data_IF_252374422149
#
_entry.id   IF_252374422149
#
_cell.length_a   1.000
_cell.length_b   1.000
_cell.length_c   1.000
_cell.angle_alpha   90.00
_cell.angle_beta   90.00
_cell.angle_gamma   90.00
#
_symmetry.space_group_name_H-M   'P 1'
#
loop_
_entity.id
_entity.type
_entity.pdbx_description
1 polymer ?
#
# COMPACT_ATOMS: atom_id res chain seq x y z
N UNK A 1 8.47 22.56 27.79
CA UNK A 1 9.51 21.42 27.02
C UNK A 1 7.75 20.20 26.75
N UNK A 2 7.86 20.39 25.01
CA UNK A 2 6.86 19.82 23.98
C UNK A 2 7.08 18.42 24.49
N UNK A 3 5.75 17.46 24.90
CA UNK A 3 5.76 15.67 24.95
C UNK A 3 5.30 15.72 26.11
N UNK A 4 4.99 16.51 26.57
CA UNK A 4 4.33 15.77 28.24
C UNK A 4 2.69 15.68 28.13
N UNK A 5 2.58 15.62 26.80
CA UNK A 5 0.61 15.66 26.45
C UNK A 5 0.40 14.31 25.43
N UNK A 6 2.16 13.89 25.30
CA UNK A 6 2.15 12.70 24.66
C UNK A 6 1.97 13.06 22.90
N UNK A 7 2.17 14.28 22.42
CA UNK A 7 1.58 15.03 21.04
C UNK A 7 3.10 15.70 20.60
N UNK A 8 3.93 15.55 21.15
CA UNK A 8 5.59 15.89 20.87
C UNK A 8 5.64 14.87 19.54
N UNK A 9 6.23 15.54 18.18
CA UNK A 9 6.62 14.60 17.54
C UNK A 9 7.96 13.81 18.19
N UNK A 10 8.15 12.43 17.79
CA UNK A 10 9.13 11.74 18.10
C UNK A 10 9.48 10.88 17.34
N UNK A 11 11.05 11.58 16.84
CA UNK A 11 12.29 11.03 15.63
C UNK A 11 11.93 9.78 16.30
N UNK A 12 12.68 9.84 17.09
CA UNK A 12 12.83 8.25 17.45
C UNK A 12 12.40 6.99 17.33
N UNK A 13 10.84 7.30 17.59
CA UNK A 13 9.82 6.35 17.21
C UNK A 13 9.24 6.14 15.91
N UNK A 14 9.72 7.23 15.29
CA UNK A 14 9.22 7.50 13.73
C UNK A 14 10.38 6.06 13.26
N UNK A 15 11.06 5.98 13.45
CA UNK A 15 12.76 5.69 12.79
C UNK A 15 12.45 4.03 13.18
N UNK A 16 11.82 3.88 14.15
CA UNK A 16 11.60 2.40 14.78
C UNK A 16 10.47 1.70 14.57
N UNK A 17 9.43 2.60 13.56
CA UNK A 17 8.15 2.16 13.11
C UNK A 17 8.64 2.06 11.17
N UNK A 18 10.13 2.19 10.62
CA UNK A 18 10.32 1.80 9.38
C UNK A 18 10.45 0.58 9.26
N UNK A 19 11.11 -0.52 9.84
CA UNK A 19 10.97 -1.90 9.84
C UNK A 19 9.25 -2.47 9.66
N UNK A 20 8.32 -2.24 10.20
CA UNK A 20 6.87 -2.82 10.17
C UNK A 20 6.58 -2.19 9.12
N UNK A 21 6.96 -0.70 8.32
CA UNK A 21 6.47 -0.39 6.97
C UNK A 21 7.29 -1.42 6.25
N UNK A 22 8.61 -2.32 6.09
CA UNK A 22 8.97 -2.33 5.45
C UNK A 22 8.61 -4.07 5.47
N UNK A 23 8.00 -4.96 6.43
CA UNK A 23 6.97 -5.63 6.91
C UNK A 23 6.01 -5.78 6.12
N UNK A 24 5.52 -4.69 6.37
CA UNK A 24 3.96 -4.48 5.57
C UNK A 24 4.43 -4.73 3.85
N UNK A 25 5.27 -4.30 3.18
CA UNK A 25 5.38 -3.68 2.13
C UNK A 25 6.00 -5.92 1.72
N UNK A 26 6.38 -6.01 2.34
CA UNK A 26 6.83 -7.88 2.18
C UNK A 26 5.75 -8.36 2.06
N UNK A 27 5.07 -8.58 2.78
CA UNK A 27 3.59 -9.59 3.21
C UNK A 27 2.73 -8.91 2.13
N UNK A 28 2.45 -7.79 1.52
CA UNK A 28 1.74 -7.28 0.33
C UNK A 28 2.32 -7.99 -0.75
N UNK A 29 3.19 -7.77 -0.81
CA UNK A 29 4.63 -8.47 -2.14
C UNK A 29 3.76 -9.84 -2.09
N UNK A 30 4.20 -10.59 -1.31
CA UNK A 30 3.99 -11.88 -1.13
C UNK A 30 2.42 -12.49 -1.16
N UNK A 31 1.51 -11.80 -0.47
CA UNK A 31 0.17 -11.86 -0.64
C UNK A 31 -0.21 -11.36 -2.52
N UNK A 32 0.03 -10.44 -3.00
CA UNK A 32 0.23 -10.16 -4.65
C UNK A 32 0.44 -11.46 -5.24
N UNK A 33 1.78 -12.31 -4.82
CA UNK A 33 2.05 -13.50 -5.75
C UNK A 33 1.84 -14.68 -5.56
N UNK A 34 1.14 -14.66 -4.20
CA UNK A 34 0.40 -15.42 -4.05
C UNK A 34 -1.01 -15.86 -4.84
N UNK A 35 -1.53 -14.32 -4.72
CA UNK A 35 -3.30 -14.52 -5.53
C UNK A 35 -2.44 -14.74 -7.24
N UNK A 36 -1.83 -14.18 -7.54
CA UNK A 36 -1.33 -14.71 -9.33
C UNK A 36 -1.39 -15.93 -9.06
N UNK A 37 -0.72 -16.35 -8.40
CA UNK A 37 -0.24 -17.61 -8.35
C UNK A 37 -1.74 -18.67 -8.69
N UNK A 38 -2.28 -18.76 -7.73
CA UNK A 38 -3.83 -18.82 -7.85
C UNK A 38 -4.88 -18.81 -8.70
N UNK A 39 -4.63 -17.54 -9.64
CA UNK A 39 -5.60 -17.31 -10.39
C UNK A 39 -4.77 -17.96 -11.84
N UNK A 40 -3.55 -18.06 -11.77
CA UNK A 40 -2.73 -18.69 -13.04
C UNK A 40 -2.95 -20.22 -12.63
N UNK A 41 -3.53 -20.99 -11.73
CA UNK A 41 -3.88 -21.97 -11.38
C UNK A 41 -5.36 -22.57 -11.44
N UNK A 42 -6.35 -21.27 -12.41
CA UNK A 42 -7.20 -21.62 -12.77
C UNK A 42 -7.27 -21.63 -14.01
N UNK A 43 -7.55 -23.16 -14.57
CA UNK A 43 -7.36 -23.99 -15.73
C UNK A 43 -7.85 -24.78 -15.61
N UNK A 44 -8.32 -25.24 -17.27
CA UNK A 44 -9.44 -26.29 -17.50
C UNK A 44 -9.03 -27.73 -17.24
N UNK A 45 -7.77 -27.99 -16.82
CA UNK A 45 -7.29 -29.07 -16.06
C UNK A 45 -7.93 -29.31 -14.72
N UNK A 46 -8.36 -27.95 -13.59
CA UNK A 46 -8.61 -28.24 -13.01
C UNK A 46 -10.08 -28.20 -12.80
N UNK A 47 -10.75 -27.35 -13.65
CA UNK A 47 -12.22 -26.97 -13.93
C UNK A 47 -12.94 -27.81 -14.64
N UNK A 48 -12.30 -28.69 -15.65
CA UNK A 48 -12.74 -28.71 -17.29
C UNK A 48 -13.16 -28.60 -17.91
N UNK A 49 -13.63 -29.30 -18.51
CA UNK A 49 -13.60 -28.50 -20.44
C UNK A 49 -15.48 -27.62 -20.80
N UNK A 50 -16.45 -27.97 -19.72
CA UNK A 50 -17.27 -28.28 -19.86
C UNK A 50 -17.57 -26.33 -19.75
N UNK A 51 -18.80 -25.70 -20.24
CA UNK A 51 -19.27 -24.67 -20.78
C UNK A 51 -19.02 -24.16 -19.48
N UNK A 52 -20.16 -24.41 -18.05
CA UNK A 52 -20.35 -23.53 -16.78
C UNK A 52 -19.35 -24.14 -15.85
N UNK A 53 -18.43 -24.62 -15.75
CA UNK A 53 -17.02 -25.09 -15.00
C UNK A 53 -16.09 -24.31 -15.52
N UNK A 54 -16.20 -24.34 -16.82
CA UNK A 54 -15.02 -23.08 -17.35
C UNK A 54 -15.18 -21.52 -17.15
N UNK A 55 -16.55 -21.66 -17.12
CA UNK A 55 -17.02 -19.85 -17.02
C UNK A 55 -16.37 -19.74 -15.71
N UNK A 56 -16.96 -20.37 -14.61
CA UNK A 56 -16.54 -20.33 -13.30
C UNK A 56 -15.30 -20.20 -12.82
N UNK A 57 -14.23 -20.93 -13.57
CA UNK A 57 -13.01 -20.97 -13.45
C UNK A 57 -12.26 -20.26 -13.80
N UNK A 58 -12.74 -19.39 -15.05
CA UNK A 58 -12.30 -18.38 -15.45
C UNK A 58 -12.76 -16.53 -14.73
N UNK A 59 -13.58 -16.61 -14.13
CA UNK A 59 -14.14 -16.06 -13.25
C UNK A 59 -13.54 -15.94 -11.77
N UNK A 60 -12.95 -17.11 -11.39
CA UNK A 60 -11.95 -16.94 -10.17
C UNK A 60 -11.01 -16.91 -10.50
N UNK A 61 -10.30 -17.25 -11.53
CA UNK A 61 -8.55 -16.36 -12.31
C UNK A 61 -8.61 -14.91 -12.08
N UNK A 62 -9.53 -14.54 -12.66
CA UNK A 62 -9.87 -12.80 -13.16
C UNK A 62 -10.19 -12.20 -11.42
N UNK A 63 -10.70 -12.79 -10.78
CA UNK A 63 -11.14 -12.16 -8.97
C UNK A 63 -9.21 -12.14 -8.81
N UNK A 64 -8.88 -13.93 -8.58
CA UNK A 64 -7.52 -13.89 -8.04
C UNK A 64 -6.59 -12.97 -8.85
N UNK A 65 -6.17 -12.35 -9.94
CA UNK A 65 -5.89 -11.66 -10.53
C UNK A 65 -5.77 -10.21 -10.22
N UNK A 66 -7.37 -9.59 -10.41
CA UNK A 66 -7.69 -8.63 -10.12
C UNK A 66 -7.04 -8.04 -8.06
N UNK A 67 -7.33 -8.72 -7.18
CA UNK A 67 -6.81 -9.33 -5.97
C UNK A 67 -5.11 -8.81 -6.07
N UNK A 68 -4.23 -9.82 -7.03
CA UNK A 68 -3.21 -9.51 -6.96
C UNK A 68 -2.68 -7.96 -7.47
N UNK A 69 -3.36 -7.49 -8.32
CA UNK A 69 -3.44 -6.56 -9.11
C UNK A 69 -3.66 -5.32 -8.26
N UNK A 70 -4.75 -5.62 -7.24
CA UNK A 70 -5.07 -4.27 -6.31
C UNK A 70 -3.81 -4.33 -5.07
N UNK A 71 -3.39 -5.17 -4.64
CA UNK A 71 -2.31 -5.60 -3.52
C UNK A 71 -1.03 -5.33 -4.74
N UNK A 72 -0.85 -5.04 -5.34
CA UNK A 72 0.44 -4.22 -6.25
C UNK A 72 0.90 -2.92 -5.68
N UNK A 73 -0.58 -2.38 -6.08
CA UNK A 73 -0.67 -1.19 -6.37
C UNK A 73 -0.90 -0.51 -4.73
N UNK A 74 -1.59 -1.24 -4.15
CA UNK A 74 -1.42 -0.69 -2.71
C UNK A 74 0.08 -1.04 -1.92
N UNK A 75 1.02 -1.98 -2.57
CA UNK A 75 2.58 -1.98 -2.25
C UNK A 75 3.29 -0.62 -2.61
N UNK A 76 2.35 0.03 -3.72
CA UNK A 76 3.26 1.24 -4.29
C UNK A 76 3.18 2.20 -3.78
N UNK A 77 1.87 2.06 -3.25
CA UNK A 77 1.44 3.14 -2.46
C UNK A 77 2.12 3.50 -1.20
N UNK A 78 2.63 2.22 -0.48
CA UNK A 78 2.89 1.95 0.55
C UNK A 78 4.69 2.65 0.41
N UNK A 79 4.92 2.06 -0.49
CA UNK A 79 6.49 3.16 -0.72
C UNK A 79 6.24 4.19 -0.80
N UNK A 80 4.77 4.78 -1.62
CA UNK A 80 5.18 5.99 -1.58
C UNK A 80 5.28 6.79 -0.53
N UNK A 81 4.29 6.59 0.76
CA UNK A 81 4.23 6.94 2.20
C UNK A 81 5.85 6.44 2.42
N UNK A 82 6.26 5.29 2.44
CA UNK A 82 7.56 5.32 3.25
C UNK A 82 8.47 6.82 2.54
N UNK A 83 8.53 6.59 1.01
CA UNK A 83 9.26 7.95 1.29
C UNK A 83 9.16 9.20 1.25
N UNK A 84 8.06 9.45 1.73
CA UNK A 84 7.43 10.99 1.91
C UNK A 84 7.22 10.97 3.00
N UNK A 85 7.21 10.29 3.88
CA UNK A 85 7.54 10.55 5.71
C UNK A 85 8.98 10.51 5.99
N UNK A 86 9.98 9.19 5.02
CA UNK A 86 11.37 10.04 5.51
C UNK A 86 12.09 11.37 5.05
N UNK A 87 11.35 11.70 4.18
CA UNK A 87 11.52 13.44 3.23
C UNK A 87 11.24 14.48 4.65
N UNK A 88 10.27 13.87 4.64
CA UNK A 88 9.41 14.74 6.08
C UNK A 88 10.10 14.85 7.16
N UNK A 89 10.64 13.98 7.90
CA UNK A 89 11.72 13.54 8.99
C UNK A 89 12.65 14.14 8.98
N UNK A 90 13.63 13.88 7.52
CA UNK A 90 14.64 14.69 7.42
C UNK A 90 14.47 16.46 6.99
N UNK A 91 13.60 16.55 6.48
CA UNK A 91 13.20 17.91 6.70
C UNK A 91 12.90 18.86 8.25
N UNK A 92 12.02 18.22 8.90
CA UNK A 92 12.24 18.16 10.17
C UNK A 92 13.42 18.08 11.23
N UNK A 93 14.29 17.93 11.41
CA UNK A 93 15.42 17.39 11.28
C UNK A 93 16.55 18.78 11.03
N UNK A 94 16.45 18.65 10.04
CA UNK A 94 17.56 19.88 9.29
C UNK A 94 16.28 21.26 9.69
N UNK A 95 15.69 21.43 9.40
CA UNK A 95 14.89 22.97 9.98
C UNK A 95 14.77 23.08 11.87
N UNK A 96 15.17 22.19 12.46
CA UNK A 96 14.74 22.04 13.75
C UNK A 96 13.44 22.04 14.31
N UNK A 97 12.77 22.18 13.83
CA UNK A 97 11.06 22.55 13.65
C UNK A 97 10.79 21.98 15.38
N UNK A 98 9.73 22.63 15.18
CA UNK A 98 8.92 22.83 16.95
C UNK A 98 8.04 21.52 16.62
N UNK A 99 7.52 21.35 17.36
CA UNK A 99 6.01 19.91 17.22
C UNK A 99 4.90 20.65 16.11
N UNK A 100 4.74 21.90 15.96
CA UNK A 100 3.53 22.38 15.36
C UNK A 100 4.06 22.56 14.24
N UNK A 101 5.12 23.03 13.23
CA UNK A 101 5.83 22.72 12.47
C UNK A 101 5.82 21.29 11.96
N UNK A 102 6.84 20.34 12.84
CA UNK A 102 6.55 18.70 12.59
C UNK A 102 5.31 18.38 12.03
N UNK A 103 3.71 18.37 12.49
CA UNK A 103 2.67 18.31 12.37
C UNK A 103 2.08 18.56 11.22
N UNK A 104 2.31 20.42 10.64
CA UNK A 104 2.90 20.15 9.41
C UNK A 104 3.07 19.57 8.06
N UNK A 105 4.34 19.57 8.19
CA UNK A 105 5.17 18.78 7.20
C UNK A 105 4.46 17.40 7.32
N UNK A 106 4.36 16.35 8.44
CA UNK A 106 4.05 15.68 8.40
C UNK A 106 2.42 15.38 7.66
N UNK A 107 1.65 16.81 7.73
CA UNK A 107 0.36 16.63 6.99
C UNK A 107 0.62 16.99 5.75
N UNK A 108 1.32 17.76 5.59
CA UNK A 108 1.70 17.77 4.04
C UNK A 108 2.34 16.84 2.99
N UNK A 109 2.89 15.64 4.01
CA UNK A 109 3.85 14.62 3.76
C UNK A 109 2.64 13.71 3.30
N UNK A 110 1.30 13.65 4.13
CA UNK A 110 0.08 12.88 3.95
C UNK A 110 -0.92 13.41 2.93
N UNK A 111 -0.73 14.49 2.62
CA UNK A 111 -1.77 15.14 1.55
C UNK A 111 -0.98 15.11 0.52
N UNK A 112 0.59 14.74 0.13
CA UNK A 112 1.42 14.21 -1.56
C UNK A 112 1.30 12.89 -1.42
N UNK A 113 0.99 11.88 -0.72
CA UNK A 113 0.91 10.86 -0.91
C UNK A 113 -0.58 10.19 -1.40
N UNK A 114 -1.67 11.29 -0.84
CA UNK A 114 -2.93 11.27 -0.58
C UNK A 114 -3.66 11.72 -2.52
N UNK A 115 -2.30 12.41 -2.67
CA UNK A 115 -2.70 12.76 -4.22
C UNK A 115 -1.51 12.43 -5.40
N UNK A 116 -0.58 11.31 -5.08
CA UNK A 116 0.05 10.94 -5.68
C UNK A 116 -0.81 9.82 -6.77
N UNK A 117 0.42 9.80 -7.88
CA UNK A 117 -0.06 8.70 -8.91
C UNK A 117 -0.30 7.59 -8.40
N UNK A 118 0.99 6.89 -7.56
CA UNK A 118 0.66 5.65 -7.00
C UNK A 118 -1.01 5.58 -6.24
N UNK A 119 -1.50 6.50 -5.35
CA UNK A 119 -3.03 6.68 -4.87
C UNK A 119 -3.81 6.77 -6.05
N UNK A 120 -3.72 6.95 -7.14
CA UNK A 120 -4.48 7.36 -8.11
C UNK A 120 -4.28 5.76 -9.13
N UNK A 121 -3.46 5.33 -9.04
CA UNK A 121 -3.00 4.21 -9.74
C UNK A 121 -3.97 2.95 -9.28
N UNK A 122 -4.17 3.36 -7.65
CA UNK A 122 -4.85 2.45 -6.96
C UNK A 122 -6.06 2.37 -7.15
N UNK A 123 -6.65 3.69 -6.96
CA UNK A 123 -8.06 3.87 -7.45
C UNK A 123 -9.00 3.29 -8.57
N UNK A 124 -7.75 3.86 -9.93
CA UNK A 124 -7.94 3.31 -11.23
C UNK A 124 -8.50 1.54 -11.05
N UNK A 125 -7.48 0.57 -10.66
CA UNK A 125 -7.51 -0.35 -10.62
C UNK A 125 -8.34 -1.29 -9.60
N UNK A 126 -8.78 -0.65 -8.57
CA UNK A 126 -10.12 -0.55 -7.57
C UNK A 126 -11.16 -1.01 -8.87
N UNK A 127 -11.42 0.34 -8.97
CA UNK A 127 -12.81 0.93 -10.09
C UNK A 127 -12.64 -0.15 -11.31
N UNK A 128 -11.43 -0.39 -11.89
CA UNK A 128 -11.33 -1.21 -13.22
C UNK A 128 -11.63 -2.79 -12.63
N UNK A 129 -10.99 -3.72 -11.21
CA UNK A 129 -11.28 -5.03 -11.23
C UNK A 129 -12.99 -4.39 -10.23
N UNK A 130 -13.50 -4.18 -9.95
CA UNK A 130 -15.24 -4.00 -9.47
C UNK A 130 -15.49 -4.04 -8.07
N UNK A 131 -13.71 -3.92 -7.41
CA UNK A 131 -14.08 -4.22 -6.27
C UNK A 131 -14.50 -2.91 -5.08
N UNK A 132 -14.83 -1.57 -5.60
CA UNK A 132 -15.10 -0.28 -5.31
C UNK A 132 -16.42 0.16 -6.01
#
# INVERSE_FOLDING_TARGET
MAGEDGQEYNDERQQQANPYVQESQDAVDSSSKASYSLGSAQTNDVWGTEEGPQKLGHKSGDMFNGISDVLSKENDLIGEFEAKMKQAIESIKAAEADNEQAFRTVNHALEGVAASDQAQALANTLEKTGFM
#
